data_IF_466338013522
#
_entry.id   IF_466338013522
#
_cell.length_a   1.000
_cell.length_b   1.000
_cell.length_c   1.000
_cell.angle_alpha   90.00
_cell.angle_beta   90.00
_cell.angle_gamma   90.00
#
_symmetry.space_group_name_H-M   'P 1'
#
loop_
_entity.id
_entity.type
_entity.pdbx_description
1 polymer ?
#
# COMPACT_ATOMS: atom_id res chain seq x y z
N UNK A 1 0.64 16.69 -11.02
CA UNK A 1 2.19 16.62 -10.30
C UNK A 1 2.92 17.51 -11.34
N UNK A 2 2.19 17.84 -12.54
CA UNK A 2 2.83 18.31 -13.59
C UNK A 2 4.43 17.75 -14.01
N UNK A 3 3.80 16.42 -13.97
CA UNK A 3 4.89 15.12 -14.54
C UNK A 3 6.04 15.21 -13.92
N UNK A 4 6.10 15.60 -12.79
CA UNK A 4 7.32 15.85 -12.09
C UNK A 4 7.91 14.71 -10.99
N UNK A 5 6.88 13.57 -10.64
CA UNK A 5 7.38 13.11 -9.39
C UNK A 5 7.72 11.53 -9.91
N UNK A 6 8.36 10.57 -9.58
CA UNK A 6 8.80 9.51 -10.27
C UNK A 6 8.02 8.19 -9.43
N UNK A 7 7.02 8.73 -9.30
CA UNK A 7 6.41 8.00 -8.25
C UNK A 7 5.61 6.42 -9.06
N UNK A 8 5.48 5.36 -8.92
CA UNK A 8 4.95 4.42 -9.41
C UNK A 8 3.88 3.58 -8.37
N UNK A 9 2.61 3.70 -9.00
CA UNK A 9 1.10 3.44 -8.34
C UNK A 9 0.80 2.17 -8.98
N UNK A 10 0.93 0.83 -7.69
CA UNK A 10 -0.05 0.09 -8.23
C UNK A 10 -1.44 -0.58 -7.10
N UNK A 11 -1.72 -2.03 -7.38
CA UNK A 11 -2.84 -2.18 -6.58
C UNK A 11 -2.20 -2.38 -4.84
N UNK A 12 -2.99 -1.90 -4.35
CA UNK A 12 -3.18 -1.67 -2.82
C UNK A 12 -2.97 -2.85 -2.17
N UNK A 13 -2.05 -3.38 -1.30
CA UNK A 13 -2.35 -4.48 -0.60
C UNK A 13 -2.76 -4.71 0.52
N UNK A 14 -3.23 -2.99 0.75
CA UNK A 14 -4.31 -3.06 2.42
C UNK A 14 -5.48 -3.47 2.11
N UNK A 15 -6.04 -3.29 1.24
CA UNK A 15 -7.40 -3.09 0.84
C UNK A 15 -7.92 -4.87 0.62
N UNK A 16 -6.59 -5.47 0.54
CA UNK A 16 -7.09 -7.17 0.65
C UNK A 16 -7.83 -7.94 1.56
N UNK A 17 -7.48 -7.25 2.83
CA UNK A 17 -8.20 -7.48 4.03
C UNK A 17 -9.80 -6.90 3.99
N UNK A 18 -10.06 -5.83 3.23
CA UNK A 18 -11.36 -5.26 3.32
C UNK A 18 -12.07 -6.12 1.73
N UNK A 19 -11.64 -6.20 1.08
CA UNK A 19 -12.30 -7.32 0.32
C UNK A 19 -12.80 -8.60 0.71
N UNK A 20 -12.16 -9.15 1.89
CA UNK A 20 -12.13 -10.31 2.76
C UNK A 20 -12.96 -10.07 3.41
N UNK A 21 -12.89 -8.86 4.33
CA UNK A 21 -14.35 -8.46 4.93
C UNK A 21 -15.22 -8.44 4.67
N UNK A 22 -15.58 -7.69 3.18
CA UNK A 22 -16.79 -7.67 2.16
C UNK A 22 -16.95 -8.94 1.88
N UNK A 23 -16.19 -9.76 1.68
CA UNK A 23 -16.71 -11.12 1.04
C UNK A 23 -17.44 -11.77 2.07
N UNK A 24 -17.10 -11.50 3.49
CA UNK A 24 -17.61 -12.53 4.38
C UNK A 24 -19.17 -11.68 5.03
N UNK A 25 -19.20 -10.38 4.44
CA UNK A 25 -20.36 -9.41 5.46
C UNK A 25 -21.34 -10.45 5.04
N UNK A 26 -22.19 -11.44 6.21
CA UNK A 26 -23.99 -11.97 5.94
C UNK A 26 -24.42 -11.10 6.53
N UNK A 27 -25.11 -10.06 5.55
CA UNK A 27 -25.92 -8.75 6.26
C UNK A 27 -26.80 -8.38 4.97
N UNK A 28 -28.25 -8.42 5.14
CA UNK A 28 -29.09 -7.77 3.91
C UNK A 28 -28.84 -8.84 2.74
N UNK A 29 -28.98 -8.36 1.77
CA UNK A 29 -28.65 -9.21 0.43
C UNK A 29 -27.09 -9.45 0.37
N UNK A 30 -26.41 -9.09 1.46
CA UNK A 30 -25.22 -9.84 1.05
C UNK A 30 -25.04 -11.86 1.69
N UNK A 31 -26.46 -12.12 2.38
CA UNK A 31 -26.44 -13.23 2.72
C UNK A 31 -26.52 -14.23 2.15
N UNK A 32 -26.92 -13.84 0.63
CA UNK A 32 -27.84 -14.31 -0.40
C UNK A 32 -26.79 -14.29 -1.64
N UNK A 33 -25.57 -13.55 -1.39
CA UNK A 33 -24.59 -13.31 -2.30
C UNK A 33 -23.45 -14.39 -2.19
N UNK A 34 -22.62 -14.72 -2.99
CA UNK A 34 -21.44 -15.82 -3.45
C UNK A 34 -20.19 -14.59 -2.99
N UNK A 35 -19.37 -14.63 -2.69
CA UNK A 35 -17.80 -13.83 -2.51
C UNK A 35 -17.80 -13.05 -4.16
N UNK A 36 -18.23 -13.56 -4.83
CA UNK A 36 -17.68 -12.93 -6.57
C UNK A 36 -19.21 -11.56 -6.42
N UNK A 37 -20.33 -11.93 -6.05
CA UNK A 37 -20.88 -11.22 -6.21
C UNK A 37 -21.25 -10.12 -5.44
N UNK A 38 -20.60 -10.21 -4.47
CA UNK A 38 -20.03 -9.10 -3.45
C UNK A 38 -19.13 -8.72 -4.04
N UNK A 39 -17.96 -8.17 -4.73
CA UNK A 39 -16.69 -7.78 -4.98
C UNK A 39 -17.15 -6.38 -5.95
N UNK A 40 -18.33 -6.32 -6.58
CA UNK A 40 -18.34 -4.89 -7.11
C UNK A 40 -18.78 -4.18 -5.97
N UNK A 41 -19.57 -4.26 -5.04
CA UNK A 41 -19.45 -3.31 -3.55
C UNK A 41 -18.24 -3.01 -3.40
N UNK A 42 -17.59 -3.99 -2.89
CA UNK A 42 -16.26 -3.48 -2.45
C UNK A 42 -15.27 -2.55 -3.68
N UNK A 43 -15.45 -2.88 -4.43
CA UNK A 43 -14.77 -1.54 -5.59
C UNK A 43 -15.47 -0.29 -5.60
N UNK A 44 -17.33 -0.45 -5.65
CA UNK A 44 -18.16 0.82 -5.20
C UNK A 44 -17.06 1.85 -4.05
N UNK A 45 -17.63 0.55 -3.02
CA UNK A 45 -16.23 1.09 -1.36
C UNK A 45 -14.97 2.15 -2.06
N UNK A 46 -14.13 1.62 -2.98
CA UNK A 46 -12.85 2.01 -3.29
C UNK A 46 -13.21 3.38 -4.24
N UNK A 47 -13.94 4.08 -5.28
CA UNK A 47 -14.07 5.04 -5.26
C UNK A 47 -14.47 5.75 -4.25
N UNK A 48 -15.53 5.85 -3.41
CA UNK A 48 -15.91 6.58 -2.18
C UNK A 48 -14.19 6.63 -1.46
N UNK A 49 -13.50 5.41 -1.23
CA UNK A 49 -12.17 5.68 -0.70
C UNK A 49 -11.33 7.02 -1.57
N UNK A 50 -11.46 6.52 -2.99
CA UNK A 50 -10.33 7.97 -3.66
C UNK A 50 -11.13 8.83 -3.26
N UNK A 51 -12.62 9.04 -3.09
CA UNK A 51 -13.16 10.61 -3.10
C UNK A 51 -12.49 11.00 -1.15
N UNK A 52 -12.15 10.36 -0.79
CA UNK A 52 -11.70 10.44 0.57
C UNK A 52 -10.31 11.30 0.76
N UNK A 53 -8.79 10.54 -0.38
CA UNK A 53 -8.01 10.94 -1.22
C UNK A 53 -7.96 12.50 -1.15
N UNK A 54 -9.13 12.30 -2.25
CA UNK A 54 -9.62 14.01 -2.52
C UNK A 54 -9.85 15.16 -1.49
N UNK A 55 -10.55 14.48 -0.58
CA UNK A 55 -10.64 15.63 1.15
C UNK A 55 -9.49 16.14 1.73
N UNK A 56 -8.73 14.94 1.55
CA UNK A 56 -7.26 14.70 2.35
C UNK A 56 -6.70 16.05 1.23
N UNK A 57 -6.27 15.66 0.28
CA UNK A 57 -5.61 16.86 -0.91
C UNK A 57 -6.29 18.24 -0.80
N UNK A 58 -7.17 18.43 -0.65
CA UNK A 58 -8.29 19.60 -0.33
C UNK A 58 -7.85 19.91 1.41
N UNK A 59 -7.77 19.67 2.13
CA UNK A 59 -7.61 19.72 3.16
C UNK A 59 -5.87 20.05 2.90
N UNK A 60 -5.04 19.18 2.74
CA UNK A 60 -3.57 19.88 2.56
C UNK A 60 -3.03 21.51 1.68
N UNK A 61 -4.27 21.87 0.55
CA UNK A 61 -4.31 22.55 -0.04
C UNK A 61 -4.65 24.14 0.58
N UNK A 62 -5.74 23.62 1.91
CA UNK A 62 -5.98 25.15 2.59
C UNK A 62 -5.71 25.36 3.76
N UNK A 63 -5.39 24.16 4.41
CA UNK A 63 -4.69 24.32 5.69
C UNK A 63 -3.41 24.44 5.91
N UNK A 64 -2.51 23.70 4.75
CA UNK A 64 -1.22 23.57 4.26
C UNK A 64 -0.56 22.39 5.34
N UNK A 65 0.50 21.89 4.61
CA UNK A 65 0.78 20.35 4.98
C UNK A 65 1.95 20.53 6.15
N UNK A 66 1.90 21.80 6.92
CA UNK A 66 2.56 21.91 8.02
C UNK A 66 1.64 21.21 9.32
N UNK A 67 -0.18 21.57 9.31
CA UNK A 67 -0.89 21.63 10.33
C UNK A 67 -1.36 20.21 10.17
N UNK A 68 -1.68 19.61 8.83
CA UNK A 68 -2.09 18.44 8.64
C UNK A 68 -1.10 17.54 9.31
N UNK A 69 0.20 17.81 8.74
CA UNK A 69 1.24 16.59 8.92
C UNK A 69 1.61 16.22 10.52
N UNK A 70 0.90 17.15 11.21
CA UNK A 70 0.79 17.21 12.68
C UNK A 70 -0.07 15.99 13.09
N UNK A 71 -0.93 15.05 12.11
CA UNK A 71 -1.96 14.10 11.98
C UNK A 71 -1.48 13.27 11.87
N UNK A 72 -0.34 12.99 11.25
CA UNK A 72 0.32 12.14 10.02
C UNK A 72 1.89 11.66 10.83
N UNK A 73 2.59 12.35 11.94
CA UNK A 73 3.70 12.17 12.05
C UNK A 73 4.42 10.66 12.13
N UNK A 74 6.03 10.57 11.96
CA UNK A 74 6.23 9.45 11.64
C UNK A 74 6.20 8.34 12.89
N UNK A 75 5.26 8.79 14.12
CA UNK A 75 5.38 7.86 15.17
C UNK A 75 3.88 7.02 14.75
N UNK A 76 3.09 7.49 13.86
CA UNK A 76 2.05 6.92 13.41
C UNK A 76 2.22 6.14 12.23
N UNK A 77 2.63 6.60 11.25
CA UNK A 77 2.76 6.16 9.64
C UNK A 77 3.64 5.03 10.28
N UNK A 78 4.76 4.98 10.56
CA UNK A 78 5.72 3.95 10.25
C UNK A 78 5.05 2.46 11.33
N UNK A 79 4.59 2.86 12.17
CA UNK A 79 3.72 1.16 12.88
C UNK A 79 2.49 0.82 11.60
N UNK A 80 1.72 1.97 10.83
CA UNK A 80 0.76 1.62 10.07
C UNK A 80 1.98 0.91 9.13
N UNK A 81 2.79 1.20 8.29
CA UNK A 81 3.43 0.75 7.16
C UNK A 81 3.45 -0.72 7.55
N UNK A 82 4.22 -0.57 8.92
CA UNK A 82 4.83 -1.94 9.43
C UNK A 82 3.38 -3.23 9.74
N UNK A 83 2.27 -2.55 10.11
CA UNK A 83 1.11 -3.35 10.20
C UNK A 83 0.67 -3.68 8.63
N UNK A 84 0.25 -2.95 7.63
CA UNK A 84 0.12 -3.57 6.52
C UNK A 84 1.13 -5.07 5.70
N UNK A 85 2.44 -5.21 5.95
CA UNK A 85 2.78 -5.31 5.88
C UNK A 85 2.43 -7.38 6.70
N UNK A 86 2.58 -7.09 7.73
CA UNK A 86 2.65 -8.13 8.72
C UNK A 86 0.89 -8.81 9.09
N UNK A 87 -0.20 -7.92 8.52
CA UNK A 87 -1.41 -8.69 8.36
C UNK A 87 -1.89 -8.87 7.16
N UNK A 88 -0.96 -9.28 6.38
CA UNK A 88 -0.61 -9.92 5.19
C UNK A 88 0.07 -11.57 5.27
N UNK A 89 0.89 -11.63 6.02
CA UNK A 89 1.70 -12.87 6.31
C UNK A 89 1.37 -14.31 6.43
N UNK A 90 -0.45 -13.94 7.35
CA UNK A 90 -1.04 -15.33 6.83
C UNK A 90 -1.17 -15.39 5.66
N UNK A 91 -1.87 -14.80 4.95
CA UNK A 91 -2.05 -15.12 3.39
C UNK A 91 -0.86 -15.27 2.52
N UNK A 92 0.20 -14.59 2.70
CA UNK A 92 1.70 -15.26 1.93
C UNK A 92 1.87 -16.57 2.35
N UNK A 93 1.86 -17.19 3.49
CA UNK A 93 1.72 -18.27 3.99
C UNK A 93 0.63 -19.33 3.75
N UNK A 94 -0.62 -18.97 3.80
CA UNK A 94 -1.19 -19.99 3.10
C UNK A 94 -1.50 -20.19 1.63
N UNK A 95 -0.66 -19.06 0.60
CA UNK A 95 -0.51 -19.38 -0.41
C UNK A 95 0.70 -20.24 -0.76
N UNK A 96 1.74 -20.31 0.11
CA UNK A 96 2.50 -21.46 0.30
C UNK A 96 2.37 -22.84 0.61
N UNK A 97 1.50 -22.80 1.06
CA UNK A 97 0.73 -24.41 1.27
C UNK A 97 0.63 -25.26 -0.05
N UNK A 98 0.16 -24.34 -0.88
CA UNK A 98 0.16 -25.26 -2.02
C UNK A 98 1.28 -26.03 -2.68
N UNK A 99 2.17 -25.75 -2.80
CA UNK A 99 3.81 -25.66 -2.63
C UNK A 99 4.79 -25.51 -2.07
N UNK A 100 5.23 -25.48 -0.93
CA UNK A 100 6.03 -24.92 -0.26
C UNK A 100 7.94 -25.15 -1.23
N UNK A 101 8.12 -26.06 -1.52
CA UNK A 101 9.30 -26.26 -2.78
C UNK A 101 9.39 -25.11 -3.62
N UNK A 102 8.65 -25.14 -4.37
CA UNK A 102 8.11 -23.74 -5.47
C UNK A 102 8.31 -22.50 -4.89
N UNK A 103 7.73 -22.15 -3.14
CA UNK A 103 7.53 -21.35 -2.76
C UNK A 103 9.12 -21.00 -1.75
N UNK A 104 9.95 -22.20 -1.59
CA UNK A 104 11.16 -21.94 -0.86
C UNK A 104 12.02 -21.32 -1.87
N UNK A 105 11.99 -21.85 -3.58
CA UNK A 105 13.01 -21.45 -4.44
C UNK A 105 12.79 -20.08 -4.69
N UNK A 106 11.46 -19.83 -4.86
CA UNK A 106 11.11 -18.01 -5.25
C UNK A 106 11.79 -17.44 -4.25
N UNK A 107 11.51 -17.32 -2.61
CA UNK A 107 12.11 -17.02 -1.61
C UNK A 107 13.57 -16.77 -1.61
N UNK A 108 14.46 -17.94 -1.84
CA UNK A 108 15.78 -17.87 -2.66
C UNK A 108 16.59 -17.48 -3.10
N UNK A 109 15.68 -17.36 -4.29
CA UNK A 109 16.60 -16.54 -5.43
C UNK A 109 15.99 -15.43 -5.64
N UNK A 110 14.68 -14.65 -4.87
CA UNK A 110 14.72 -12.80 -4.63
C UNK A 110 16.01 -12.39 -3.81
N UNK A 111 16.49 -13.72 -2.28
CA UNK A 111 17.24 -13.04 -1.35
C UNK A 111 18.15 -13.06 -2.46
N UNK A 112 18.79 -14.10 -3.03
CA UNK A 112 20.23 -14.27 -3.71
C UNK A 112 20.17 -13.07 -4.52
N UNK A 113 19.56 -13.07 -5.64
CA UNK A 113 19.23 -11.62 -6.34
C UNK A 113 19.60 -10.43 -5.73
N UNK A 114 19.05 -9.89 -4.88
CA UNK A 114 19.25 -8.89 -3.91
C UNK A 114 20.52 -8.59 -3.00
N UNK A 115 20.76 -9.78 -2.51
CA UNK A 115 21.97 -9.81 -1.77
C UNK A 115 23.61 -9.84 -2.07
N UNK A 116 23.10 -10.90 -3.11
CA UNK A 116 24.52 -11.19 -3.94
C UNK A 116 24.53 -10.60 -5.31
N UNK A 117 23.50 -10.35 -6.29
CA UNK A 117 23.13 -10.13 -7.49
C UNK A 117 23.87 -8.34 -8.12
N UNK A 118 24.65 -8.88 -9.18
CA UNK A 118 25.14 -7.01 -9.77
C UNK A 118 23.89 -6.80 -11.15
N UNK A 119 24.41 -5.25 -11.04
CA UNK A 119 23.87 -4.94 -12.27
C UNK A 119 22.04 -4.97 -12.12
N UNK A 120 21.70 -5.68 -13.39
CA UNK A 120 20.30 -5.91 -13.51
C UNK A 120 19.15 -7.08 -12.81
N UNK A 121 20.37 -7.94 -12.17
CA UNK A 121 20.12 -8.84 -11.26
C UNK A 121 19.52 -8.58 -9.81
N UNK A 122 20.10 -7.32 -9.44
CA UNK A 122 19.86 -6.87 -8.21
C UNK A 122 18.37 -6.14 -8.45
N UNK A 123 18.30 -5.58 -9.61
CA UNK A 123 17.42 -4.46 -9.96
C UNK A 123 15.80 -5.11 -9.87
N UNK A 124 16.23 -6.24 -10.59
CA UNK A 124 14.91 -7.31 -10.80
C UNK A 124 14.59 -8.66 -10.05
N UNK A 125 15.27 -8.63 -8.94
CA UNK A 125 14.98 -9.98 -8.29
C UNK A 125 13.63 -10.61 -8.06
N UNK A 126 12.98 -10.22 -8.08
CA UNK A 126 11.40 -10.53 -7.13
C UNK A 126 10.60 -11.38 -9.32
N UNK A 127 11.42 -10.28 -10.55
CA UNK A 127 11.17 -10.73 -11.77
C UNK A 127 11.87 -12.17 -12.06
N UNK A 128 13.15 -12.24 -11.56
CA UNK A 128 13.97 -12.90 -11.92
C UNK A 128 13.59 -14.21 -11.09
N UNK A 129 13.08 -14.11 -9.28
CA UNK A 129 12.24 -15.03 -8.43
C UNK A 129 11.23 -15.99 -9.51
N UNK A 130 10.52 -15.32 -9.98
CA UNK A 130 8.98 -15.80 -10.61
C UNK A 130 9.47 -17.02 -11.58
N UNK A 131 10.46 -15.86 -12.31
CA UNK A 131 11.06 -16.67 -13.74
C UNK A 131 11.85 -17.90 -12.99
N UNK A 132 12.73 -17.72 -12.64
CA UNK A 132 13.08 -19.34 -11.77
C UNK A 132 12.08 -19.83 -11.65
N UNK A 133 11.27 -19.87 -10.17
CA UNK A 133 10.47 -20.82 -9.94
C UNK A 133 9.53 -21.18 -10.52
N UNK A 134 9.02 -20.73 -11.19
CA UNK A 134 8.05 -21.23 -12.50
C UNK A 134 8.75 -22.07 -12.91
N UNK A 135 9.78 -21.48 -13.95
CA UNK A 135 10.82 -23.01 -14.67
C UNK A 135 11.19 -24.12 -13.74
N UNK A 136 10.91 -24.44 -12.05
CA UNK A 136 10.74 -25.25 -11.63
C UNK A 136 9.84 -25.92 -11.57
N UNK A 137 8.70 -25.30 -11.49
CA UNK A 137 7.07 -25.34 -11.39
C UNK A 137 6.81 -26.12 -12.56
N UNK A 138 7.37 -25.49 -13.96
CA UNK A 138 7.12 -26.41 -14.87
C UNK A 138 7.61 -28.26 -14.95
N UNK A 139 8.88 -27.84 -14.66
CA UNK A 139 9.75 -29.36 -14.53
C UNK A 139 9.30 -30.49 -13.65
N UNK A 140 8.40 -29.77 -12.29
CA UNK A 140 8.11 -30.59 -11.92
C UNK A 140 6.66 -30.54 -12.01
N UNK A 141 5.71 -30.27 -13.40
CA UNK A 141 4.24 -30.28 -13.58
C UNK A 141 3.37 -29.52 -12.71
N UNK A 142 3.85 -28.62 -12.25
CA UNK A 142 3.07 -28.31 -11.46
C UNK A 142 1.94 -26.68 -12.07
N UNK A 143 2.44 -26.58 -13.49
CA UNK A 143 1.82 -25.93 -13.83
C UNK A 143 0.71 -26.39 -15.30
N UNK A 144 -0.76 -26.03 -15.84
CA UNK A 144 -1.47 -26.36 -16.64
C UNK A 144 -1.54 -25.23 -17.58
N UNK A 145 -1.34 -25.40 -19.15
CA UNK A 145 -1.18 -24.88 -20.28
C UNK A 145 -2.65 -24.62 -20.69
N UNK A 146 -3.76 -25.31 -20.37
CA UNK A 146 -4.93 -25.96 -21.18
C UNK A 146 -5.97 -24.37 -21.26
N UNK A 147 -5.70 -23.21 -20.12
CA UNK A 147 -6.37 -21.91 -20.44
C UNK A 147 -5.19 -21.32 -21.33
N UNK A 148 -4.47 -21.48 -21.27
CA UNK A 148 -3.35 -20.21 -22.26
C UNK A 148 -3.50 -20.36 -23.56
N UNK A 149 -3.62 -21.94 -23.89
CA UNK A 149 -3.93 -22.64 -25.29
C UNK A 149 -5.71 -21.45 -25.61
N UNK A 150 -6.43 -21.78 -24.59
CA UNK A 150 -8.21 -21.44 -25.15
C UNK A 150 -8.29 -19.78 -25.01
N UNK A 151 -6.98 -18.91 -24.42
CA UNK A 151 -7.17 -17.60 -24.13
C UNK A 151 -7.18 -16.95 -26.06
N UNK A 152 -8.16 -16.25 -26.14
CA UNK A 152 -7.80 -15.34 -27.03
C UNK A 152 -6.82 -14.26 -26.57
N UNK A 153 -6.15 -13.71 -28.36
CA UNK A 153 -4.89 -12.55 -28.31
C UNK A 153 -5.17 -11.39 -27.99
N UNK A 154 -6.35 -10.87 -28.46
CA UNK A 154 -7.18 -9.40 -28.14
C UNK A 154 -8.47 -9.71 -27.21
N UNK A 155 -8.90 -9.06 -26.51
CA UNK A 155 -9.65 -8.74 -25.90
C UNK A 155 -9.53 -7.68 -24.93
N UNK A 156 -11.26 -6.82 -24.10
CA UNK A 156 -11.35 -5.52 -23.98
C UNK A 156 -11.20 -5.78 -21.84
N UNK A 157 -10.70 -5.61 -21.00
CA UNK A 157 -9.94 -5.73 -19.87
C UNK A 157 -11.48 -5.47 -19.24
N UNK A 158 -12.79 -5.40 -19.27
CA UNK A 158 -13.71 -4.49 -18.65
C UNK A 158 -14.87 -5.53 -18.78
N UNK A 159 -15.25 -6.12 -17.53
CA UNK A 159 -16.18 -6.78 -17.64
C UNK A 159 -16.97 -5.99 -16.32
N UNK A 160 -18.31 -5.77 -17.31
CA UNK A 160 -19.62 -4.90 -16.46
C UNK A 160 -19.92 -5.49 -15.15
N UNK A 161 -19.56 -6.57 -14.84
CA UNK A 161 -20.01 -7.49 -13.75
C UNK A 161 -18.95 -7.33 -12.91
N UNK A 162 -18.28 -6.97 -12.83
CA UNK A 162 -16.77 -6.66 -11.90
C UNK A 162 -16.59 -4.89 -11.23
N UNK A 163 -17.43 -4.10 -12.32
CA UNK A 163 -17.67 -2.45 -12.29
C UNK A 163 -18.15 -2.15 -11.03
N UNK A 164 -17.30 -1.70 -9.79
CA UNK A 164 -17.56 -0.89 -8.71
C UNK A 164 -18.78 0.29 -9.05
N UNK A 165 -18.77 0.89 -10.40
CA UNK A 165 -20.23 2.02 -10.49
C UNK A 165 -21.67 1.43 -10.83
N UNK A 166 -21.62 -0.06 -11.07
CA UNK A 166 -23.11 -0.52 -11.14
C UNK A 166 -23.37 -0.81 -9.67
N UNK A 167 -22.65 -1.10 -8.74
CA UNK A 167 -23.22 -1.20 -7.43
C UNK A 167 -23.24 -0.20 -6.33
N UNK A 168 -22.88 0.85 -6.89
CA UNK A 168 -22.88 2.25 -6.61
C UNK A 168 -24.59 2.68 -6.31
N UNK A 169 -25.38 2.24 -5.42
CA UNK A 169 -27.17 2.00 -5.72
C UNK A 169 -27.44 2.91 -4.40
N UNK A 170 -26.59 3.66 -3.54
CA UNK A 170 -26.98 3.82 -2.48
C UNK A 170 -28.20 2.57 -1.54
N UNK A 171 -27.69 1.38 -1.34
CA UNK A 171 -28.35 0.50 -0.69
C UNK A 171 -27.77 0.30 0.73
N UNK A 172 -28.16 -0.41 1.14
CA UNK A 172 -27.91 -0.44 3.06
C UNK A 172 -26.53 -1.69 2.58
N UNK A 173 -26.38 -2.55 1.59
CA UNK A 173 -25.85 -3.60 1.31
C UNK A 173 -24.39 -2.42 1.00
N UNK A 174 -24.84 -1.51 -0.27
CA UNK A 174 -23.69 -0.67 -0.66
C UNK A 174 -22.99 0.24 0.54
N UNK A 175 -23.83 0.70 1.14
CA UNK A 175 -23.24 1.53 2.58
C UNK A 175 -22.63 0.51 3.59
N UNK A 176 -22.50 -1.01 3.71
CA UNK A 176 -21.61 -1.52 4.52
C UNK A 176 -21.01 -1.88 4.03
N UNK A 177 -20.50 -2.02 2.76
CA UNK A 177 -19.49 -2.07 2.16
C UNK A 177 -18.54 -1.33 1.98
N UNK A 178 -19.18 0.27 2.14
CA UNK A 178 -18.67 1.61 1.93
C UNK A 178 -17.83 1.73 3.41
N UNK A 179 -18.38 1.47 4.16
CA UNK A 179 -18.04 1.67 5.61
C UNK A 179 -16.81 0.39 6.07
N UNK A 180 -16.85 -0.88 5.54
CA UNK A 180 -15.82 -1.47 5.63
C UNK A 180 -14.67 -1.01 4.84
N UNK A 181 -14.18 -0.35 3.60
CA UNK A 181 -13.57 -0.30 2.65
C UNK A 181 -12.50 1.07 3.14
N UNK A 182 -13.87 2.37 2.97
CA UNK A 182 -13.05 3.57 3.04
C UNK A 182 -12.66 4.17 4.60
N UNK A 183 -12.46 3.16 5.38
CA UNK A 183 -11.75 3.60 6.72
C UNK A 183 -9.95 3.03 6.48
N UNK A 184 -9.66 2.24 5.50
CA UNK A 184 -8.62 1.47 4.93
C UNK A 184 -8.04 2.63 4.16
N UNK A 185 -8.42 3.48 3.63
CA UNK A 185 -8.04 4.75 2.99
C UNK A 185 -6.93 5.48 3.88
N UNK A 186 -7.45 5.44 5.72
CA UNK A 186 -6.31 5.78 6.48
C UNK A 186 -4.95 5.81 6.33
N UNK A 187 -5.30 4.60 6.26
CA UNK A 187 -3.56 3.50 6.14
C UNK A 187 -2.84 4.19 4.81
N UNK A 188 -3.56 3.83 3.78
CA UNK A 188 -2.84 3.81 2.74
C UNK A 188 -2.47 5.09 2.28
N UNK A 189 -3.46 6.47 3.01
CA UNK A 189 -3.01 7.90 2.68
C UNK A 189 -1.77 8.05 3.72
N UNK A 190 -1.43 7.12 4.61
CA UNK A 190 -0.21 7.37 5.62
C UNK A 190 1.11 6.98 4.79
N UNK A 191 0.99 5.50 3.98
CA UNK A 191 1.85 4.95 3.40
C UNK A 191 2.56 6.15 2.15
N UNK A 192 1.52 6.51 1.38
CA UNK A 192 1.26 7.76 0.75
C UNK A 192 2.56 8.64 0.69
N UNK A 193 2.01 9.14 1.66
CA UNK A 193 3.05 10.48 2.85
C UNK A 193 4.08 9.76 3.15
N UNK A 194 4.61 8.56 3.75
CA UNK A 194 5.76 8.27 3.54
C UNK A 194 6.49 8.12 2.28
N UNK A 195 6.08 7.37 1.04
CA UNK A 195 6.69 6.82 0.14
C UNK A 195 7.26 8.22 -0.72
N UNK A 196 6.32 9.71 -0.28
CA UNK A 196 6.86 10.70 -1.46
C UNK A 196 7.54 11.19 -0.25
N UNK A 197 7.99 10.92 0.46
CA UNK A 197 8.76 11.80 1.45
C UNK A 197 10.26 10.79 1.29
N UNK A 198 10.07 9.44 1.26
CA UNK A 198 11.39 8.44 0.87
C UNK A 198 11.68 8.82 -0.82
N UNK A 199 10.91 9.41 -1.61
CA UNK A 199 10.96 9.42 -2.70
C UNK A 199 12.32 10.38 -3.11
N UNK A 200 11.32 11.86 -1.98
CA UNK A 200 11.88 12.79 -1.97
C UNK A 200 13.39 12.86 -1.71
N UNK A 201 13.89 12.37 -0.70
CA UNK A 201 15.39 11.96 -0.29
C UNK A 201 15.71 11.12 -1.46
N UNK A 202 15.50 10.07 -1.67
CA UNK A 202 16.59 9.41 -2.70
C UNK A 202 16.83 10.42 -4.01
N UNK A 203 15.54 11.14 -4.67
CA UNK A 203 15.86 12.15 -5.82
C UNK A 203 16.87 13.14 -5.44
N UNK A 204 16.92 13.96 -4.37
CA UNK A 204 17.35 14.62 -3.57
C UNK A 204 15.97 16.11 -3.99
N UNK A 205 15.02 16.05 -4.53
CA UNK A 205 14.15 16.84 -4.84
C UNK A 205 12.67 16.90 -3.48
N UNK A 206 12.19 18.15 -2.99
CA UNK A 206 11.65 18.11 -2.16
C UNK A 206 10.17 17.83 -3.00
N UNK A 207 9.54 16.90 -3.36
CA UNK A 207 8.47 16.36 -3.76
C UNK A 207 6.59 17.34 -2.53
N UNK A 208 7.57 16.87 -1.35
CA UNK A 208 6.73 17.45 -0.43
C UNK A 208 6.07 18.70 -1.26
N UNK A 209 6.65 19.86 -1.18
CA UNK A 209 6.57 21.14 -1.43
C UNK A 209 6.34 21.33 -3.03
N UNK A 210 7.04 20.82 -3.46
CA UNK A 210 6.96 21.39 -5.31
C UNK A 210 6.98 19.73 -6.26
N UNK A 211 5.81 18.84 -6.43
CA UNK A 211 4.42 20.03 -6.50
C UNK A 211 3.61 19.91 -5.96
N UNK A 212 3.95 18.82 -4.16
CA UNK A 212 2.70 19.26 -3.17
C UNK A 212 2.03 18.32 -2.71
N UNK A 213 2.23 17.63 -1.82
CA UNK A 213 1.51 16.20 -1.28
C UNK A 213 -0.06 16.76 -1.37
N UNK A 214 -1.18 17.78 -1.46
CA UNK A 214 -2.32 17.94 -1.96
C UNK A 214 -2.27 17.58 -3.64
N UNK A 215 -1.22 17.62 -4.53
CA UNK A 215 -1.00 17.28 -5.87
C UNK A 215 -0.71 15.77 -6.12
N UNK A 216 -0.25 15.52 -5.11
CA UNK A 216 0.34 13.81 -5.27
C UNK A 216 -0.74 12.81 -4.88
N UNK A 217 -1.68 13.13 -3.74
CA UNK A 217 -2.55 12.67 -3.21
C UNK A 217 -3.91 12.72 -4.08
N UNK A 218 -4.07 13.90 -4.79
CA UNK A 218 -5.23 14.24 -5.63
C UNK A 218 -4.83 13.32 -6.74
N UNK A 219 -3.72 12.55 -7.45
CA UNK A 219 -3.56 11.98 -8.32
C UNK A 219 -3.86 10.21 -7.77
N UNK A 220 -3.16 10.01 -6.73
CA UNK A 220 -3.01 8.71 -6.03
C UNK A 220 -4.96 8.68 -5.99
N UNK A 221 -5.53 9.98 -5.48
CA UNK A 221 -7.39 9.51 -4.69
C UNK A 221 -8.15 9.44 -6.56
N UNK A 222 -7.60 10.05 -7.45
CA UNK A 222 -8.25 10.07 -8.66
C UNK A 222 -8.26 8.58 -9.19
N UNK A 223 -6.49 8.21 -9.28
CA UNK A 223 -6.54 6.87 -9.89
C UNK A 223 -7.05 5.50 -9.10
N UNK A 224 -7.80 5.98 -7.33
CA UNK A 224 -8.10 4.82 -6.75
C UNK A 224 -9.18 4.98 -7.35
N UNK A 225 -10.25 6.35 -7.51
CA UNK A 225 -11.58 5.77 -7.74
C UNK A 225 -11.86 5.45 -9.50
N UNK A 226 -10.72 5.68 -9.83
CA UNK A 226 -11.00 5.36 -11.33
C UNK A 226 -10.70 3.84 -11.80
N UNK A 227 -10.15 3.18 -10.71
CA UNK A 227 -9.75 1.64 -10.55
C UNK A 227 -10.88 0.89 -9.85
N UNK A 228 -11.90 1.51 -9.04
CA UNK A 228 -12.71 1.01 -8.28
C UNK A 228 -14.21 1.32 -10.16
N UNK A 229 -14.25 1.93 -10.07
CA UNK A 229 -15.31 1.96 -11.18
C UNK A 229 -14.85 1.07 -12.44
N UNK A 230 -13.87 1.10 -12.96
CA UNK A 230 -13.57 0.05 -13.96
C UNK A 230 -13.25 -1.32 -13.75
N UNK A 231 -13.42 -1.59 -12.38
CA UNK A 231 -13.44 -3.24 -12.06
C UNK A 231 -11.73 -3.50 -11.24
N UNK A 232 -11.08 -2.34 -10.98
CA UNK A 232 -9.75 -2.68 -10.38
C UNK A 232 -9.29 -2.33 -9.27
N UNK A 233 -8.72 -3.04 -8.45
CA UNK A 233 -8.40 -2.87 -7.21
C UNK A 233 -7.86 -1.44 -7.06
N UNK A 234 -7.86 -0.91 -5.54
CA UNK A 234 -7.33 0.53 -5.15
C UNK A 234 -5.90 0.51 -5.34
N UNK A 235 -5.64 1.58 -5.98
CA UNK A 235 -4.27 2.53 -6.12
C UNK A 235 -3.44 2.59 -4.48
N UNK A 236 -1.98 2.24 -4.59
CA UNK A 236 -1.24 2.88 -3.89
C UNK A 236 0.16 3.34 -4.37
N UNK A 237 1.09 4.18 -3.84
CA UNK A 237 2.04 4.64 -4.23
C UNK A 237 3.41 3.10 -3.46
N UNK A 238 4.29 2.81 -4.54
CA UNK A 238 4.51 1.27 -4.01
C UNK A 238 6.35 2.00 -3.36
N UNK A 239 6.28 1.94 -2.29
CA UNK A 239 7.78 2.12 -1.91
C UNK A 239 8.69 1.38 -2.04
N UNK A 240 8.51 0.31 -2.61
CA UNK A 240 9.80 -0.98 -3.14
C UNK A 240 10.18 -0.53 -4.15
N UNK A 241 9.47 0.27 -5.20
CA UNK A 241 10.00 0.98 -6.49
C UNK A 241 10.97 2.36 -5.86
N UNK A 242 10.66 2.97 -5.10
CA UNK A 242 12.01 3.77 -4.59
C UNK A 242 13.05 3.28 -4.37
N UNK A 243 13.25 2.21 -4.08
CA UNK A 243 14.47 1.20 -4.17
C UNK A 243 15.32 1.03 -5.29
N UNK A 244 14.19 0.59 -6.46
CA UNK A 244 14.31 0.28 -7.61
C UNK A 244 14.96 1.82 -8.50
N UNK A 245 14.71 2.70 -8.33
CA UNK A 245 15.06 4.37 -8.18
C UNK A 245 16.53 4.69 -7.51
N UNK A 246 16.35 4.45 -6.31
CA UNK A 246 18.20 4.44 -5.65
C UNK A 246 19.29 3.97 -6.84
N UNK A 247 18.90 2.14 -6.81
CA UNK A 247 19.84 1.59 -7.38
C UNK A 247 19.74 1.93 -9.41
N UNK A 248 18.97 2.39 -9.92
CA UNK A 248 18.86 2.64 -11.56
C UNK A 248 19.47 4.16 -11.60
N UNK A 249 19.32 4.92 -10.57
CA UNK A 249 19.50 6.21 -10.48
C UNK A 249 18.70 7.11 -11.65
N UNK A 250 17.67 6.76 -12.21
CA UNK A 250 16.91 6.87 -12.96
C UNK A 250 15.50 7.54 -12.28
N UNK A 251 15.37 8.74 -12.42
CA UNK A 251 14.69 9.92 -12.08
C UNK A 251 13.53 10.66 -12.68
N UNK A 252 13.31 10.06 -14.01
CA UNK A 252 12.63 10.66 -14.90
C UNK A 252 10.94 10.19 -15.01
N UNK A 253 10.09 11.34 -14.52
CA UNK A 253 9.17 10.28 -14.90
C UNK A 253 8.52 9.88 -16.05
N UNK A 254 9.16 10.35 -17.18
CA UNK A 254 8.74 9.33 -18.50
C UNK A 254 8.77 8.23 -18.19
N UNK A 255 9.67 7.53 -17.78
CA UNK A 255 10.08 5.94 -17.35
C UNK A 255 8.58 5.35 -16.99
N UNK A 256 8.46 5.52 -16.07
CA UNK A 256 7.05 5.37 -15.41
C UNK A 256 5.58 5.55 -16.00
N UNK A 257 5.34 6.64 -17.16
CA UNK A 257 4.60 6.56 -17.56
C UNK A 257 4.52 6.10 -19.13
N UNK A 258 5.78 5.37 -19.86
CA UNK A 258 5.76 4.13 -20.71
C UNK A 258 5.58 2.84 -20.08
N UNK A 259 6.32 2.89 -18.98
CA UNK A 259 5.24 1.64 -18.14
C UNK A 259 4.19 1.61 -17.71
N UNK A 260 3.15 2.55 -17.68
CA UNK A 260 2.01 2.64 -17.39
C UNK A 260 0.99 2.58 -18.63
N UNK A 261 1.70 2.72 -19.90
CA UNK A 261 1.47 2.56 -21.32
C UNK A 261 0.99 1.22 -21.64
N UNK A 262 2.64 0.68 -21.44
CA UNK A 262 3.10 -0.76 -21.94
C UNK A 262 1.49 -2.07 -21.54
N UNK A 263 1.58 -1.15 -19.65
CA UNK A 263 0.74 -2.18 -18.77
C UNK A 263 -0.90 -2.13 -19.55
N UNK A 264 -1.31 -0.99 -19.83
CA UNK A 264 -2.38 -1.03 -20.54
C UNK A 264 -2.69 -1.87 -21.98
N UNK A 265 -1.80 -1.58 -22.84
CA UNK A 265 -1.37 -2.61 -23.80
C UNK A 265 -1.20 -3.97 -23.49
N UNK A 266 -0.59 -4.65 -22.81
CA UNK A 266 -0.69 -5.60 -22.12
C UNK A 266 -2.13 -6.17 -21.70
N UNK A 267 -2.86 -5.32 -21.17
CA UNK A 267 -3.97 -5.42 -20.77
C UNK A 267 -5.16 -6.13 -21.73
N UNK A 268 -4.93 -5.58 -23.07
CA UNK A 268 -5.65 -6.06 -24.18
C UNK A 268 -5.54 -6.89 -24.31
N UNK A 269 -4.73 -8.36 -23.97
CA UNK A 269 -4.11 -9.53 -24.15
C UNK A 269 -4.59 -10.68 -22.83
N UNK A 270 -5.90 -10.91 -23.32
CA UNK A 270 -6.57 -12.33 -22.40
C UNK A 270 -5.55 -13.35 -22.24
N UNK A 271 -4.62 -13.48 -23.35
CA UNK A 271 -3.35 -14.64 -23.37
C UNK A 271 -2.26 -14.19 -22.22
N UNK A 272 -2.21 -12.92 -22.46
CA UNK A 272 -0.99 -12.57 -20.92
C UNK A 272 -1.84 -12.76 -19.66
N UNK A 273 -2.75 -12.34 -19.25
CA UNK A 273 -3.59 -13.14 -18.24
C UNK A 273 -3.80 -14.25 -17.84
N UNK A 274 -3.77 -14.95 -19.12
CA UNK A 274 -4.09 -16.54 -19.02
C UNK A 274 -2.66 -16.94 -18.37
N UNK A 275 -1.52 -16.46 -18.49
CA UNK A 275 -0.05 -16.87 -18.60
C UNK A 275 0.21 -16.14 -17.51
N UNK A 276 -0.23 -15.16 -16.78
CA UNK A 276 0.00 -14.81 -15.38
C UNK A 276 -0.54 -15.86 -14.70
N UNK A 277 -2.18 -16.06 -14.90
CA UNK A 277 -2.44 -17.13 -13.77
C UNK A 277 -2.49 -18.35 -13.94
N UNK A 278 -1.45 -19.00 -14.60
CA UNK A 278 -1.04 -20.19 -14.93
C UNK A 278 0.61 -19.78 -13.48
N UNK A 279 0.55 -19.24 -13.15
CA UNK A 279 1.75 -19.23 -12.00
C UNK A 279 1.02 -20.18 -10.39
N UNK A 280 1.49 -20.95 -9.97
CA UNK A 280 1.35 -21.59 -8.84
C UNK A 280 0.89 -20.25 -7.68
N UNK A 281 0.32 -21.19 -7.05
CA UNK A 281 0.38 -20.18 -5.91
C UNK A 281 1.37 -19.91 -4.37
N UNK A 282 2.01 -21.21 -5.04
CA UNK A 282 3.11 -21.36 -4.08
C UNK A 282 4.21 -20.64 -4.38
N UNK A 283 4.47 -20.06 -5.75
CA UNK A 283 5.22 -19.28 -6.28
C UNK A 283 4.98 -17.42 -5.99
N UNK A 284 3.53 -17.32 -5.90
CA UNK A 284 2.68 -16.48 -5.15
C UNK A 284 2.77 -16.06 -3.61
N UNK A 285 2.95 -17.30 -3.17
CA UNK A 285 3.06 -17.06 -1.85
C UNK A 285 4.63 -16.67 -1.60
N UNK A 286 5.47 -17.47 -2.40
CA UNK A 286 6.82 -17.10 -1.53
C UNK A 286 7.63 -15.63 -2.02
N UNK A 287 6.89 -15.24 -2.96
CA UNK A 287 7.19 -14.13 -3.19
C UNK A 287 6.65 -13.17 -2.74
N UNK A 288 5.33 -13.17 -2.32
CA UNK A 288 4.53 -12.20 -1.34
C UNK A 288 4.81 -12.24 0.35
N UNK A 289 5.69 -13.45 0.60
CA UNK A 289 5.84 -13.84 1.71
C UNK A 289 7.33 -12.24 2.07
N UNK A 290 8.05 -12.67 0.69
CA UNK A 290 9.21 -11.39 0.76
C UNK A 290 8.68 -9.89 0.76
N UNK A 291 8.01 -9.59 -0.25
CA UNK A 291 7.20 -8.10 -0.18
C UNK A 291 6.59 -7.84 0.80
N UNK A 292 6.14 -8.85 1.32
CA UNK A 292 5.22 -8.28 2.58
C UNK A 292 5.99 -7.72 4.01
N UNK A 293 6.83 -9.32 4.11
CA UNK A 293 8.48 -8.39 5.00
C UNK A 293 8.94 -7.24 4.42
N UNK A 294 9.11 -6.64 3.24
CA UNK A 294 9.61 -5.57 2.81
C UNK A 294 9.20 -4.26 3.32
N UNK A 295 7.87 -4.27 3.06
CA UNK A 295 6.71 -3.38 3.57
C UNK A 295 6.76 -3.45 5.06
N UNK A 296 7.26 -4.23 5.90
CA UNK A 296 7.18 -3.69 6.95
C UNK A 296 8.27 -3.36 7.42
N UNK A 297 9.53 -3.80 6.57
CA UNK A 297 10.63 -3.24 6.65
C UNK A 297 11.13 -1.36 6.41
N UNK A 298 10.55 -1.31 5.56
CA UNK A 298 10.10 0.10 4.97
C UNK A 298 9.41 0.87 6.34
N UNK A 299 8.27 0.26 7.07
CA UNK A 299 8.09 1.02 7.97
C UNK A 299 8.58 1.04 9.30
N UNK A 300 9.51 0.03 9.34
CA UNK A 300 10.85 0.27 10.32
C UNK A 300 11.74 1.13 9.94
N UNK A 301 12.01 1.10 8.84
CA UNK A 301 12.79 2.39 8.38
C UNK A 301 12.33 3.45 8.67
N UNK A 302 11.17 4.05 8.16
CA UNK A 302 10.25 5.37 8.15
C UNK A 302 10.39 5.62 9.85
N UNK A 303 10.52 4.85 10.85
CA UNK A 303 10.79 4.99 12.01
C UNK A 303 12.15 5.56 12.52
N UNK A 304 13.17 4.91 12.12
CA UNK A 304 14.30 5.28 12.28
C UNK A 304 14.82 6.31 11.92
N UNK A 305 14.83 6.59 10.58
CA UNK A 305 15.19 7.85 9.70
C UNK A 305 14.51 8.73 9.99
N UNK A 306 13.23 9.07 10.75
CA UNK A 306 12.43 10.04 11.55
C UNK A 306 13.25 10.36 13.01
N UNK A 307 13.87 8.94 13.34
CA UNK A 307 14.48 8.96 14.75
C UNK A 307 13.03 9.48 15.94
N UNK A 308 12.58 8.16 15.82
CA UNK A 308 11.39 8.46 16.96
C UNK A 308 11.72 7.38 17.85
N UNK A 309 11.75 8.57 18.62
CA UNK A 309 11.82 8.41 20.21
C UNK A 309 11.23 7.27 20.69
N UNK A 310 11.87 6.19 21.51
CA UNK A 310 10.27 5.00 21.98
C UNK A 310 10.87 5.55 23.52
N UNK A 311 11.76 5.72 23.71
CA UNK A 311 12.19 6.21 25.34
C UNK A 311 10.74 7.06 25.93
N UNK A 312 10.17 7.74 25.09
CA UNK A 312 9.05 8.90 25.53
C UNK A 312 7.84 7.77 25.66
N UNK A 313 7.24 7.82 26.27
CA UNK A 313 5.89 7.11 27.05
C UNK A 313 5.38 7.24 25.89
N UNK A 314 4.60 8.07 25.54
CA UNK A 314 3.46 8.50 24.64
C UNK A 314 3.43 7.90 23.50
N UNK A 315 5.09 8.23 22.95
CA UNK A 315 5.39 7.54 21.66
C UNK A 315 5.11 6.07 21.34
N UNK A 316 5.82 5.35 22.84
CA UNK A 316 5.65 4.04 23.24
C UNK A 316 4.09 3.76 23.17
N UNK A 317 2.85 4.37 23.72
CA UNK A 317 2.20 3.96 23.88
C UNK A 317 1.09 3.85 22.79
N UNK A 318 1.05 5.13 21.69
CA UNK A 318 0.81 5.46 20.71
C UNK A 318 1.16 3.70 19.39
N UNK A 319 2.24 3.74 19.49
CA UNK A 319 3.18 3.02 18.60
C UNK A 319 2.61 1.39 18.87
N UNK A 320 2.10 1.01 20.33
CA UNK A 320 1.27 -0.22 21.17
C UNK A 320 0.44 -0.38 20.81
N UNK A 321 -0.51 0.51 20.80
CA UNK A 321 -2.06 0.66 20.51
C UNK A 321 -1.92 0.25 18.52
N UNK A 322 -1.32 1.20 18.20
CA UNK A 322 -1.40 1.09 16.84
C UNK A 322 -1.06 -1.07 16.43
N UNK A 323 0.16 -1.48 17.06
CA UNK A 323 0.42 -2.80 16.77
C UNK A 323 -0.86 -4.04 16.81
N UNK A 324 -1.12 -3.53 18.20
CA UNK A 324 -2.09 -4.54 18.73
C UNK A 324 -3.62 -4.42 17.86
N UNK A 325 -4.23 -3.17 17.77
CA UNK A 325 -5.23 -2.47 17.35
C UNK A 325 -4.93 -3.64 15.55
N UNK A 326 -4.15 -3.10 14.41
CA UNK A 326 -3.84 -3.77 13.22
C UNK A 326 -3.86 -5.03 13.47
N UNK A 327 -3.52 -6.03 14.40
CA UNK A 327 -2.55 -7.55 14.21
C UNK A 327 -3.92 -8.37 14.73
N UNK A 328 -4.13 -7.41 16.57
CA UNK A 328 -5.33 -8.24 17.21
C UNK A 328 -6.80 -8.08 16.30
N UNK A 329 -7.26 -7.33 16.20
CA UNK A 329 -8.33 -7.10 15.48
C UNK A 329 -8.25 -8.14 13.62
N UNK A 330 -7.46 -8.23 13.66
CA UNK A 330 -7.38 -8.91 12.26
C UNK A 330 -7.52 -10.49 12.35
N UNK A 331 -7.12 -10.97 13.50
CA UNK A 331 -7.17 -12.14 13.68
C UNK A 331 -8.42 -12.58 14.24
N UNK A 332 -9.02 -11.83 14.81
CA UNK A 332 -10.20 -11.98 15.01
C UNK A 332 -11.38 -11.33 14.12
N UNK A 333 -11.26 -11.06 12.99
CA UNK A 333 -11.80 -10.79 11.82
C UNK A 333 -12.52 -8.94 11.60
N UNK A 334 -11.77 -8.46 12.68
CA UNK A 334 -12.21 -7.05 12.54
C UNK A 334 -13.46 -6.65 13.66
N UNK A 335 -13.61 -5.70 13.73
CA UNK A 335 -14.88 -5.41 14.65
C UNK A 335 -15.59 -4.70 14.41
N UNK A 336 -17.08 -5.59 14.20
CA UNK A 336 -18.22 -5.71 13.11
C UNK A 336 -19.33 -4.86 14.50
N UNK A 337 -20.31 -3.82 14.28
CA UNK A 337 -21.42 -2.80 15.08
C UNK A 337 -22.16 -2.85 13.93
N UNK A 338 -24.14 -2.27 14.61
CA UNK A 338 -24.80 -2.38 13.74
C UNK A 338 -25.00 -0.66 14.14
N UNK A 339 -25.24 0.28 13.37
CA UNK A 339 -25.68 1.63 13.15
C UNK A 339 -26.59 1.82 12.55
N UNK A 340 -28.26 2.07 12.90
CA UNK A 340 -29.13 2.57 11.91
C UNK A 340 -29.74 1.24 10.91
N UNK A 341 -29.21 0.01 11.41
CA UNK A 341 -29.71 -0.97 10.32
C UNK A 341 -28.34 -1.45 9.30
N UNK A 342 -27.63 -0.62 9.56
CA UNK A 342 -26.02 -1.16 8.42
C UNK A 342 -25.23 -1.47 9.05
N UNK A 343 -24.83 -2.44 8.82
CA UNK A 343 -23.69 -3.34 9.51
C UNK A 343 -22.28 -2.46 8.99
N UNK A 344 -21.36 -1.94 9.99
CA UNK A 344 -19.94 -1.68 9.92
C UNK A 344 -18.96 -2.94 10.43
N UNK A 345 -18.29 -3.16 9.50
CA UNK A 345 -17.32 -3.97 9.68
C UNK A 345 -16.01 -3.24 9.59
N UNK A 346 -15.07 -2.56 10.83
CA UNK A 346 -14.01 -2.35 10.74
C UNK A 346 -12.70 -3.10 10.81
N UNK A 347 -12.16 -3.18 9.38
CA UNK A 347 -10.32 -3.85 9.49
C UNK A 347 -9.42 -3.73 11.24
N UNK A 348 -8.95 -4.24 11.28
CA UNK A 348 -7.37 -4.24 11.73
C UNK A 348 -6.77 -2.83 11.71
N UNK A 349 -6.13 -2.72 10.16
CA UNK A 349 -5.87 -2.07 9.97
C UNK A 349 -6.63 -0.47 10.28
N UNK A 350 -8.02 -0.79 9.26
CA UNK A 350 -8.89 0.42 10.01
C UNK A 350 -8.68 1.08 11.31
N UNK A 351 -9.11 0.44 12.23
CA UNK A 351 -8.93 0.07 13.48
C UNK A 351 -7.70 1.06 14.35
N UNK A 352 -6.94 0.28 13.58
CA UNK A 352 -5.28 1.06 14.03
C UNK A 352 -4.86 2.16 13.53
N UNK A 353 -5.58 2.73 12.50
CA UNK A 353 -5.47 4.20 11.68
C UNK A 353 -5.83 5.36 12.60
N UNK A 354 -7.30 4.87 12.98
CA UNK A 354 -8.03 5.91 13.66
C UNK A 354 -7.70 6.00 14.95
N UNK A 355 -7.14 4.79 16.03
CA UNK A 355 -6.55 5.04 16.88
C UNK A 355 -5.32 5.88 17.26
N UNK A 356 -4.30 5.34 15.81
CA UNK A 356 -3.56 5.97 16.45
C UNK A 356 -3.05 7.48 15.80
N UNK A 357 -4.48 8.19 14.91
CA UNK A 357 -4.41 9.70 14.60
C UNK A 357 -4.81 10.31 16.22
N UNK A 358 -6.03 9.35 16.60
CA UNK A 358 -6.52 10.05 17.70
C UNK A 358 -5.79 10.23 19.00
N UNK A 359 -5.11 8.84 19.43
CA UNK A 359 -4.16 9.41 20.17
C UNK A 359 -3.00 10.08 20.34
N UNK A 360 -2.61 9.75 18.80
CA UNK A 360 -1.48 11.33 18.75
C UNK A 360 -2.26 12.46 18.28
N UNK A 361 -3.38 12.49 18.35
CA UNK A 361 -4.43 14.16 18.21
C UNK A 361 -4.13 14.75 19.58
N UNK A 362 -4.62 13.74 20.91
CA UNK A 362 -4.89 13.95 22.17
C UNK A 362 -4.05 13.81 22.92
N UNK A 363 -3.29 12.98 22.73
CA UNK A 363 -2.19 13.02 23.97
C UNK A 363 -1.13 14.11 23.93
N UNK A 364 -0.48 14.57 24.94
CA UNK A 364 -0.16 15.87 25.26
C UNK A 364 1.67 15.39 24.40
N UNK A 365 1.73 16.39 23.52
CA UNK A 365 3.17 16.73 22.66
C UNK A 365 4.16 17.14 23.79
N UNK A 366 5.66 16.50 23.90
CA UNK A 366 6.87 16.86 24.62
C UNK A 366 7.23 17.79 24.10
N UNK A 367 7.35 17.99 22.48
CA UNK A 367 7.84 18.71 21.96
C UNK A 367 7.96 20.01 22.29
N UNK A 368 6.76 20.61 22.87
CA UNK A 368 7.25 22.40 23.00
C UNK A 368 7.95 22.64 23.98
N UNK A 369 8.24 21.43 25.23
CA UNK A 369 8.78 21.67 26.07
C UNK A 369 10.54 21.27 26.33
N UNK A 370 10.44 20.29 25.37
CA UNK A 370 11.99 20.24 24.52
C UNK A 370 12.59 21.92 23.81
N UNK A 371 11.33 22.08 22.93
CA UNK A 371 11.96 23.51 22.65
C UNK A 371 12.44 24.82 22.99
N UNK A 372 11.12 24.84 24.12
CA UNK A 372 11.31 25.55 24.92
C UNK A 372 12.87 25.89 25.70
N UNK A 373 13.09 24.70 26.28
CA UNK A 373 14.44 24.29 27.12
C UNK A 373 15.71 24.78 26.04
N UNK A 374 15.97 24.14 24.39
CA UNK A 374 16.51 24.61 23.40
C UNK A 374 16.51 26.18 22.90
N UNK A 375 15.57 26.94 23.59
CA UNK A 375 15.58 28.98 22.91
C UNK A 375 14.83 28.56 21.16
N UNK A 376 14.43 27.38 21.08
CA UNK A 376 13.99 27.26 19.26
C UNK A 376 12.75 27.97 19.30
N UNK A 377 12.48 28.89 18.51
CA UNK A 377 10.91 28.60 18.38
C UNK A 377 10.14 28.14 17.47
N UNK A 378 9.08 27.45 17.28
CA UNK A 378 8.53 26.46 15.86
C UNK A 378 8.57 27.32 14.62
N UNK A 379 9.02 29.11 14.58
CA UNK A 379 9.11 29.52 13.18
C UNK A 379 10.86 29.36 12.52
N UNK A 380 11.01 28.96 13.44
CA UNK A 380 12.73 28.92 12.53
C UNK A 380 13.07 27.41 12.43
N UNK A 381 11.73 26.47 12.42
CA UNK A 381 12.10 24.78 11.91
C UNK A 381 12.27 24.91 10.56
N UNK A 382 13.36 25.65 9.52
CA UNK A 382 13.20 25.69 8.37
C UNK A 382 13.27 23.72 7.86
N UNK A 383 11.83 23.16 7.36
CA UNK A 383 12.23 22.40 7.02
C UNK A 383 12.64 21.85 5.49
N UNK A 384 12.91 22.64 4.99
CA UNK A 384 14.28 22.58 4.27
C UNK A 384 15.10 21.71 4.76
N UNK A 385 15.91 22.24 5.86
CA UNK A 385 17.05 22.26 6.75
C UNK A 385 16.76 20.47 7.30
N UNK A 386 15.84 20.23 7.46
CA UNK A 386 15.68 19.10 7.63
C UNK A 386 15.46 17.77 6.78
N UNK A 387 15.07 18.22 5.91
CA UNK A 387 14.98 17.10 4.62
C UNK A 387 16.85 17.20 4.07
N UNK A 388 17.64 18.52 3.82
CA UNK A 388 18.54 18.41 4.05
C UNK A 388 19.86 18.24 5.06
N UNK A 389 19.21 17.23 6.08
CA UNK A 389 19.89 16.55 7.36
C UNK A 389 20.01 14.70 6.67
N UNK A 390 19.03 14.75 5.58
CA UNK A 390 18.84 13.33 5.17
C UNK A 390 19.91 13.35 3.86
N UNK A 391 20.67 14.04 2.95
CA UNK A 391 21.25 13.77 2.41
C UNK A 391 23.24 14.25 2.83
N UNK A 392 23.41 14.42 3.88
CA UNK A 392 24.55 14.06 4.39
C UNK A 392 25.35 12.37 4.70
N UNK A 393 26.35 12.08 3.75
CA UNK A 393 26.23 10.46 3.51
C UNK A 393 27.04 10.79 5.13
N UNK A 394 26.68 8.83 5.18
CA UNK A 394 27.09 8.32 6.46
C UNK A 394 28.36 8.50 6.81
N UNK A 395 29.53 9.02 7.69
CA UNK A 395 30.81 8.92 7.65
C UNK A 395 31.48 7.60 7.03
N UNK A 396 30.55 6.71 7.21
CA UNK A 396 31.01 4.84 6.75
C UNK A 396 30.94 5.16 5.08
N UNK A 397 30.60 5.70 4.34
CA UNK A 397 30.49 5.59 2.94
C UNK A 397 31.46 6.23 2.06
N UNK A 398 32.96 7.03 2.94
CA UNK A 398 34.08 7.59 2.50
C UNK A 398 35.18 6.76 2.65
N UNK A 399 35.44 5.36 2.58
CA UNK A 399 36.12 4.17 2.43
C UNK A 399 35.77 3.38 1.69
#
# INVERSE_FOLDING_TARGET
TKLKVPAFLGSSFAFLGGFEAVAKLDVGRFATMTGEEKLPYALGGIVIAGGLYLVLALLFKLVGPQKVMRFFPPIVTGPIIICIGLSLAGSAINNCRGNWWVALVAILVVVVCNIWGKGMVKILPILIGVLVSYAVALVTGAVDFQAIGAAAWFGIPLHKDSMGLFAIDGSETFISAVFTIVPIALATMMEHIGDIAAISATTGKNYIRDPGLNKTLLGDGLATAMAGLLGGPANTTYGENTGVLALSKIYDPLVIRIAAVLAIILSFSPKFEAVINTIPTGIIGGISFVLYGMISAIGVRNVVENRVDFTNSRNLIVAAVILVCALGFNSVGGVSFAVAGVTINLSGLAVAAIAGILLNAYLPSTAPKMMDQLGLSTADIDLSKACLLYTSPSPRDTR
#
